data_IF_211676399719
#
_entry.id   IF_211676399719
#
_cell.length_a   1.000
_cell.length_b   1.000
_cell.length_c   1.000
_cell.angle_alpha   90.00
_cell.angle_beta   90.00
_cell.angle_gamma   90.00
#
_symmetry.space_group_name_H-M   'P 1'
#
loop_
_entity.id
_entity.type
_entity.pdbx_description
1 polymer ?
#
# COMPACT_ATOMS: atom_id res chain seq x y z
N UNK A 1 12.14 -21.99 -11.42
CA UNK A 1 11.00 -21.35 -10.32
C UNK A 1 9.92 -21.05 -10.92
N UNK A 2 9.03 -21.57 -10.19
CA UNK A 2 7.50 -21.64 -10.76
C UNK A 2 7.64 -19.88 -11.83
N UNK A 3 6.69 -20.33 -12.38
CA UNK A 3 6.17 -18.81 -13.14
C UNK A 3 4.49 -18.60 -13.17
N UNK A 4 4.49 -17.25 -13.38
CA UNK A 4 3.53 -16.03 -13.32
C UNK A 4 3.43 -15.78 -14.50
N UNK A 5 1.82 -15.13 -14.65
CA UNK A 5 1.13 -14.66 -15.85
C UNK A 5 1.35 -12.87 -16.20
N UNK A 6 1.36 -12.24 -16.55
CA UNK A 6 1.95 -10.71 -17.02
C UNK A 6 1.59 -10.48 -18.37
N UNK A 7 1.12 -9.18 -18.31
CA UNK A 7 0.93 -8.52 -19.74
C UNK A 7 1.48 -7.16 -19.86
N UNK A 8 2.54 -7.52 -20.82
CA UNK A 8 2.84 -6.43 -21.86
C UNK A 8 2.18 -4.83 -21.98
N UNK A 9 2.72 -3.89 -22.23
CA UNK A 9 1.89 -2.67 -22.66
C UNK A 9 1.11 -2.83 -24.44
N UNK A 10 0.98 -4.01 -24.55
CA UNK A 10 -0.10 -4.35 -25.46
C UNK A 10 -1.10 -5.47 -25.20
N UNK A 11 -0.51 -6.10 -23.97
CA UNK A 11 -2.20 -6.86 -23.83
C UNK A 11 -1.63 -8.32 -24.38
N UNK A 12 0.06 -8.40 -24.14
CA UNK A 12 0.13 -9.80 -24.77
C UNK A 12 0.57 -10.60 -23.31
N UNK A 13 0.28 -11.88 -22.73
CA UNK A 13 1.14 -12.47 -21.91
C UNK A 13 1.83 -13.15 -21.86
N UNK A 14 2.89 -12.53 -20.68
CA UNK A 14 4.18 -13.68 -20.54
C UNK A 14 4.31 -14.27 -19.67
N UNK A 15 5.70 -15.25 -19.73
CA UNK A 15 5.33 -15.86 -18.43
C UNK A 15 6.39 -15.63 -17.80
N UNK A 16 6.59 -15.27 -16.41
CA UNK A 16 7.95 -14.57 -15.59
C UNK A 16 8.18 -15.04 -14.31
N UNK A 17 9.17 -15.22 -14.28
CA UNK A 17 9.60 -15.52 -12.87
C UNK A 17 8.64 -15.21 -11.63
N UNK A 18 8.64 -16.24 -10.66
CA UNK A 18 7.38 -15.60 -9.49
C UNK A 18 8.98 -14.58 -8.90
N UNK A 19 8.34 -13.45 -7.50
CA UNK A 19 8.95 -13.27 -6.97
C UNK A 19 9.72 -13.96 -5.87
N UNK A 20 10.87 -14.62 -5.40
CA UNK A 20 11.31 -15.76 -4.35
C UNK A 20 10.48 -15.90 -3.13
N UNK A 21 9.92 -17.26 -2.76
CA UNK A 21 9.59 -16.59 -1.57
C UNK A 21 10.72 -16.69 -0.24
N UNK A 22 12.21 -16.90 -0.59
CA UNK A 22 13.19 -16.64 0.25
C UNK A 22 14.65 -16.27 -0.71
N UNK A 23 15.18 -15.67 -0.12
CA UNK A 23 16.78 -15.45 -0.85
C UNK A 23 17.69 -15.67 0.15
N UNK A 24 17.35 -16.52 1.07
CA UNK A 24 18.09 -17.18 1.64
C UNK A 24 18.07 -18.05 2.33
N UNK A 25 17.86 -19.49 2.91
CA UNK A 25 17.58 -20.53 4.02
C UNK A 25 18.43 -21.09 4.35
N UNK A 26 18.41 -20.88 5.90
CA UNK A 26 19.34 -21.78 6.92
C UNK A 26 18.81 -23.10 7.51
N UNK A 27 19.44 -23.28 7.93
CA UNK A 27 19.03 -24.86 8.41
C UNK A 27 19.91 -24.69 10.02
N UNK A 28 19.03 -25.38 11.23
CA UNK A 28 20.07 -25.24 12.54
C UNK A 28 21.36 -26.22 12.33
N UNK A 29 22.39 -25.28 12.85
CA UNK A 29 23.75 -26.24 12.85
C UNK A 29 24.59 -25.63 11.53
N UNK A 30 24.23 -24.85 10.41
CA UNK A 30 24.70 -23.99 9.94
C UNK A 30 25.27 -22.56 10.45
N UNK A 31 26.42 -22.18 9.67
CA UNK A 31 26.92 -20.83 10.32
C UNK A 31 26.16 -19.72 9.66
N UNK A 32 25.32 -18.80 10.97
CA UNK A 32 24.60 -17.11 10.83
C UNK A 32 25.59 -16.54 10.56
N UNK A 33 25.58 -15.15 9.71
CA UNK A 33 25.90 -14.05 10.01
C UNK A 33 25.92 -13.43 10.98
N UNK A 34 26.71 -12.49 11.53
CA UNK A 34 26.24 -11.72 13.27
C UNK A 34 24.90 -11.11 12.92
N UNK A 35 24.70 -10.46 12.32
CA UNK A 35 23.27 -9.47 12.47
C UNK A 35 21.89 -10.92 12.84
N UNK A 36 21.75 -11.76 12.14
CA UNK A 36 21.02 -12.74 12.07
C UNK A 36 21.25 -13.69 13.53
N UNK A 37 22.27 -13.98 13.71
CA UNK A 37 22.97 -14.76 14.72
C UNK A 37 22.49 -13.80 16.35
N UNK A 38 21.97 -13.00 16.32
CA UNK A 38 21.74 -12.02 17.19
C UNK A 38 20.24 -11.65 17.02
N UNK A 39 19.41 -11.42 16.03
CA UNK A 39 17.97 -11.74 15.92
C UNK A 39 17.54 -12.97 16.22
N UNK A 40 18.21 -14.26 16.04
CA UNK A 40 17.80 -15.40 16.52
C UNK A 40 17.83 -16.70 17.94
N UNK A 41 19.22 -15.31 18.20
CA UNK A 41 19.33 -15.57 20.40
C UNK A 41 18.16 -15.02 20.63
N UNK A 42 17.93 -13.73 20.19
CA UNK A 42 16.87 -12.90 20.99
C UNK A 42 15.50 -13.18 21.16
N UNK A 43 15.36 -13.80 19.39
CA UNK A 43 14.13 -14.39 19.71
C UNK A 43 13.19 -15.74 20.61
N UNK A 44 14.38 -16.82 19.99
CA UNK A 44 14.87 -17.81 21.16
C UNK A 44 14.72 -17.93 22.48
N UNK A 45 14.90 -16.37 23.04
CA UNK A 45 15.17 -16.26 24.46
C UNK A 45 13.75 -15.36 25.16
N UNK A 46 12.87 -14.81 23.98
CA UNK A 46 11.75 -14.18 24.20
C UNK A 46 10.79 -15.56 23.91
N UNK A 47 10.52 -16.10 23.08
CA UNK A 47 9.62 -16.76 23.20
C UNK A 47 10.19 -18.41 24.14
N UNK A 48 11.44 -18.47 24.32
CA UNK A 48 11.78 -19.95 25.37
C UNK A 48 11.34 -20.90 24.03
N UNK A 49 11.81 -20.90 23.42
CA UNK A 49 11.80 -22.31 22.08
C UNK A 49 12.57 -21.80 20.98
N UNK A 50 13.49 -22.64 20.66
CA UNK A 50 14.92 -22.79 19.61
C UNK A 50 14.24 -22.73 18.28
N UNK A 51 14.93 -22.11 17.41
CA UNK A 51 14.61 -21.67 16.21
C UNK A 51 15.21 -23.08 15.15
N UNK A 52 14.63 -24.03 14.03
CA UNK A 52 14.77 -25.21 13.49
C UNK A 52 15.54 -24.73 12.21
N UNK A 53 14.47 -23.55 11.60
CA UNK A 53 14.78 -23.28 9.82
C UNK A 53 14.24 -21.67 10.07
N UNK A 54 15.18 -20.96 9.06
CA UNK A 54 14.79 -19.59 8.79
C UNK A 54 14.99 -19.48 7.30
N UNK A 55 13.98 -18.83 6.56
CA UNK A 55 13.60 -18.22 5.00
C UNK A 55 13.84 -16.61 5.54
N UNK A 56 14.82 -16.28 5.10
CA UNK A 56 15.12 -14.82 4.55
C UNK A 56 14.18 -14.36 3.57
N UNK A 57 12.92 -13.49 3.79
CA UNK A 57 11.89 -13.40 3.17
C UNK A 57 12.11 -11.86 2.59
N UNK A 58 13.12 -10.76 3.16
CA UNK A 58 13.46 -9.22 3.00
C UNK A 58 14.76 -9.01 3.58
N UNK A 59 15.78 -8.06 2.85
CA UNK A 59 16.73 -7.84 3.73
C UNK A 59 16.89 -6.17 3.14
N UNK A 60 15.96 -5.52 2.90
CA UNK A 60 15.83 -4.14 2.30
C UNK A 60 16.56 -3.49 3.48
N UNK A 61 15.04 -2.33 3.98
CA UNK A 61 15.18 -1.55 4.81
C UNK A 61 15.00 -2.19 6.67
N UNK A 62 14.52 -3.26 6.31
CA UNK A 62 13.90 -4.49 7.79
C UNK A 62 14.29 -5.43 7.03
N UNK A 63 15.11 -6.50 8.18
CA UNK A 63 15.13 -7.87 8.32
C UNK A 63 13.54 -8.75 8.33
N UNK A 64 13.36 -9.17 7.24
CA UNK A 64 12.22 -10.24 7.13
C UNK A 64 12.67 -11.49 7.33
N UNK A 65 12.30 -12.64 8.29
CA UNK A 65 12.63 -13.50 8.42
C UNK A 65 11.32 -14.49 8.92
N UNK A 66 11.26 -15.65 7.67
CA UNK A 66 10.08 -16.64 8.38
C UNK A 66 10.51 -17.66 8.83
N UNK A 67 10.45 -17.98 10.10
CA UNK A 67 11.06 -19.02 11.18
C UNK A 67 10.41 -19.94 11.61
N UNK A 68 10.92 -21.27 11.67
CA UNK A 68 10.56 -22.45 11.95
C UNK A 68 11.02 -22.45 13.58
N UNK A 69 9.82 -23.07 14.49
CA UNK A 69 10.10 -23.09 16.23
C UNK A 69 10.37 -24.74 16.68
N UNK A 70 11.25 -25.58 17.06
CA UNK A 70 11.18 -26.65 17.52
C UNK A 70 10.00 -27.04 18.02
N UNK A 71 8.98 -26.37 18.64
CA UNK A 71 7.82 -27.09 19.00
C UNK A 71 6.33 -26.53 17.69
N UNK A 72 6.84 -26.72 16.03
CA UNK A 72 6.24 -26.67 14.79
C UNK A 72 5.69 -25.22 14.77
N UNK A 73 5.69 -24.95 15.40
CA UNK A 73 4.91 -23.46 14.95
C UNK A 73 5.90 -22.46 13.72
N UNK A 74 5.31 -22.06 13.22
CA UNK A 74 5.98 -20.84 12.20
C UNK A 74 6.26 -19.21 12.45
N UNK A 75 6.24 -18.47 12.30
CA UNK A 75 6.18 -16.99 12.78
C UNK A 75 7.19 -16.10 11.37
N UNK A 76 6.95 -14.84 11.34
CA UNK A 76 7.39 -13.62 10.99
C UNK A 76 8.03 -12.91 11.88
N UNK A 77 9.22 -12.79 11.79
CA UNK A 77 10.23 -11.91 12.68
C UNK A 77 10.71 -10.62 11.61
N UNK A 78 10.54 -9.62 11.94
CA UNK A 78 10.56 -8.52 11.61
C UNK A 78 11.36 -7.30 12.49
N UNK A 79 12.46 -6.99 11.98
CA UNK A 79 13.76 -6.38 12.55
C UNK A 79 14.61 -5.13 11.96
N UNK A 80 14.98 -4.18 12.12
CA UNK A 80 15.32 -2.77 11.67
C UNK A 80 16.94 -3.52 11.02
N UNK A 81 17.14 -3.29 9.38
CA UNK A 81 18.39 -3.57 9.10
C UNK A 81 19.41 -2.75 9.32
N UNK A 82 20.64 -3.36 9.56
CA UNK A 82 21.92 -2.89 10.02
C UNK A 82 21.95 -1.42 8.96
N UNK A 83 22.21 -0.12 9.59
CA UNK A 83 22.48 1.08 9.54
C UNK A 83 21.42 1.58 8.80
N UNK A 84 19.63 0.84 8.97
CA UNK A 84 18.56 1.46 8.56
C UNK A 84 17.95 1.90 10.09
N UNK A 85 18.08 1.85 11.14
CA UNK A 85 17.59 1.86 12.17
C UNK A 85 17.03 3.43 12.97
N UNK A 86 17.45 4.23 12.36
CA UNK A 86 16.74 5.35 12.25
C UNK A 86 15.34 6.03 11.89
N UNK A 87 15.39 5.12 10.79
CA UNK A 87 14.73 4.81 9.74
C UNK A 87 13.22 4.17 10.14
N UNK A 88 13.94 2.82 10.04
CA UNK A 88 13.31 1.38 10.60
C UNK A 88 11.97 1.47 12.13
N UNK A 89 12.73 1.87 12.66
CA UNK A 89 12.26 1.51 13.95
C UNK A 89 10.95 2.63 14.56
N UNK A 90 10.97 3.98 14.23
CA UNK A 90 9.73 4.67 14.20
C UNK A 90 8.45 4.24 13.02
N UNK A 91 8.78 3.37 12.19
CA UNK A 91 7.85 2.65 11.30
C UNK A 91 7.34 1.58 11.71
N UNK A 92 8.41 0.42 12.50
CA UNK A 92 7.81 -0.61 13.64
C UNK A 92 7.42 -0.44 14.22
N UNK A 93 7.23 0.79 15.19
CA UNK A 93 6.61 0.96 16.08
C UNK A 93 5.13 1.48 15.97
N UNK A 94 4.86 2.19 14.64
CA UNK A 94 3.43 2.63 14.22
C UNK A 94 2.93 1.11 13.73
N UNK A 95 3.55 0.68 13.03
CA UNK A 95 3.14 -1.36 12.48
C UNK A 95 2.36 -1.75 13.56
N UNK A 96 3.37 -2.15 14.70
CA UNK A 96 2.80 -2.72 16.06
C UNK A 96 1.33 -2.04 16.31
N UNK A 97 1.18 -0.58 17.03
CA UNK A 97 0.33 0.08 17.30
C UNK A 97 -0.85 0.03 16.57
N UNK A 98 -0.47 -0.04 15.25
CA UNK A 98 -1.94 -0.22 13.71
C UNK A 98 -2.30 -1.43 13.81
N UNK A 99 -1.67 -2.58 14.00
CA UNK A 99 -1.72 -4.04 14.20
C UNK A 99 -2.49 -4.30 14.97
N UNK A 100 -2.55 -4.06 16.65
CA UNK A 100 -2.83 -4.57 17.61
C UNK A 100 -4.53 -3.67 17.04
N UNK A 101 -4.40 -2.57 17.24
CA UNK A 101 -5.74 -1.67 17.12
C UNK A 101 -6.80 -2.12 16.01
N UNK A 102 -6.15 -2.41 14.68
CA UNK A 102 -6.79 -3.27 13.84
C UNK A 102 -7.24 -4.32 14.29
N UNK A 103 -6.63 -5.00 14.82
CA UNK A 103 -7.26 -6.50 15.19
C UNK A 103 -8.41 -6.62 16.34
N UNK A 104 -8.23 -5.21 17.00
CA UNK A 104 -9.74 -5.23 17.90
C UNK A 104 -10.90 -4.32 17.39
N UNK A 105 -10.35 -3.68 16.42
CA UNK A 105 -11.91 -2.73 15.74
C UNK A 105 -12.12 -3.50 14.33
N UNK A 106 -11.53 -4.62 13.48
CA UNK A 106 -11.93 -5.02 12.59
C UNK A 106 -11.76 -6.81 12.07
N UNK A 107 -12.20 -7.62 11.45
CA UNK A 107 -11.71 -8.92 11.01
C UNK A 107 -10.96 -8.69 10.18
N UNK A 108 -10.61 -7.53 9.01
CA UNK A 108 -9.66 -7.72 8.42
C UNK A 108 -8.38 -8.92 8.39
N UNK A 109 -7.83 -9.65 7.79
CA UNK A 109 -6.83 -10.61 7.63
C UNK A 109 -5.49 -10.25 8.39
N UNK A 110 -5.45 -9.53 9.13
CA UNK A 110 -3.97 -9.32 9.34
C UNK A 110 -2.76 -9.83 10.60
N UNK A 111 -1.89 -9.88 10.58
CA UNK A 111 -0.64 -10.25 11.36
C UNK A 111 -1.03 -10.11 12.48
N UNK A 112 -1.25 -11.05 13.72
CA UNK A 112 -1.25 -10.76 14.83
C UNK A 112 -0.01 -10.70 15.56
N UNK A 113 0.26 -9.93 16.50
CA UNK A 113 1.54 -9.46 17.51
C UNK A 113 1.85 -10.60 18.44
N UNK A 114 2.94 -11.63 18.27
CA UNK A 114 2.82 -12.49 19.43
C UNK A 114 4.02 -12.05 20.65
N UNK A 115 5.01 -11.26 20.18
CA UNK A 115 5.46 -10.32 21.05
C UNK A 115 6.42 -9.19 20.63
N UNK A 116 6.74 -8.07 21.30
CA UNK A 116 8.04 -7.32 20.60
C UNK A 116 8.76 -7.35 21.80
N UNK A 117 10.43 -7.40 21.41
CA UNK A 117 11.43 -6.84 21.65
C UNK A 117 11.79 -5.73 21.91
N UNK A 118 11.25 -4.78 22.68
CA UNK A 118 11.62 -3.65 22.97
C UNK A 118 13.01 -3.05 24.14
N UNK A 119 14.33 -2.70 23.21
CA UNK A 119 15.38 -3.05 23.65
C UNK A 119 15.69 -2.16 24.80
N UNK A 120 15.59 -2.36 26.00
CA UNK A 120 16.67 -1.62 26.91
C UNK A 120 17.78 -1.63 27.28
N UNK A 121 18.46 -1.89 26.10
CA UNK A 121 20.08 -2.10 25.93
C UNK A 121 20.26 -1.24 24.73
N UNK A 122 21.18 -0.37 24.77
CA UNK A 122 21.83 0.46 24.18
C UNK A 122 21.64 0.03 22.71
N UNK A 123 21.99 -1.62 22.17
CA UNK A 123 22.12 -2.00 20.79
C UNK A 123 21.12 -2.72 20.41
N UNK A 124 20.00 -3.11 21.34
CA UNK A 124 19.11 -3.82 20.97
C UNK A 124 18.10 -2.69 20.37
N UNK A 125 17.77 -3.49 19.27
CA UNK A 125 17.00 -2.95 17.97
C UNK A 125 15.44 -3.37 18.39
N UNK A 126 14.09 -2.84 18.29
CA UNK A 126 12.94 -3.16 18.31
C UNK A 126 12.62 -4.43 17.36
N UNK A 127 12.60 -5.62 17.74
CA UNK A 127 11.87 -7.07 17.08
C UNK A 127 11.15 -6.99 17.63
N UNK A 128 10.20 -7.60 16.30
CA UNK A 128 8.71 -8.28 16.43
C UNK A 128 8.34 -9.25 15.96
N UNK A 129 7.84 -10.32 16.45
CA UNK A 129 7.45 -11.89 16.62
C UNK A 129 6.09 -11.72 16.34
N UNK A 130 5.30 -11.85 14.75
CA UNK A 130 4.40 -12.07 14.91
C UNK A 130 3.84 -13.27 13.96
N UNK A 131 2.35 -13.44 13.78
CA UNK A 131 1.91 -14.35 13.15
C UNK A 131 2.27 -14.43 11.60
N UNK A 132 2.85 -15.73 11.01
CA UNK A 132 2.55 -16.14 10.07
C UNK A 132 1.10 -16.90 9.39
N UNK A 133 0.73 -15.62 8.34
CA UNK A 133 -0.50 -15.89 7.72
C UNK A 133 -0.41 -17.03 6.23
N UNK A 134 -1.31 -17.71 6.01
CA UNK A 134 -1.35 -18.86 5.10
C UNK A 134 -1.80 -17.95 4.16
N UNK A 135 -1.20 -18.80 2.92
CA UNK A 135 -1.60 -18.24 1.12
C UNK A 135 0.00 -18.08 0.85
N UNK A 136 -0.59 -17.23 -0.49
CA UNK A 136 0.53 -17.06 -1.58
C UNK A 136 0.65 -15.41 -1.70
N UNK A 137 1.44 -14.70 -2.17
CA UNK A 137 1.34 -13.13 -2.46
C UNK A 137 0.79 -13.13 -3.99
N UNK A 138 -0.61 -12.10 -3.70
CA UNK A 138 -1.08 -11.87 -5.13
C UNK A 138 -0.82 -11.82 -6.22
N UNK A 139 0.50 -11.10 -6.01
CA UNK A 139 1.40 -10.53 -7.28
C UNK A 139 1.80 -11.74 -7.87
N UNK A 140 2.59 -13.12 -6.92
CA UNK A 140 2.58 -14.48 -7.42
C UNK A 140 1.81 -15.28 -8.81
N UNK A 141 0.34 -14.88 -8.32
CA UNK A 141 -0.67 -15.69 -8.57
C UNK A 141 -1.48 -15.36 -9.27
N UNK A 142 -1.72 -13.86 -8.79
CA UNK A 142 -3.07 -13.24 -9.70
C UNK A 142 -3.35 -13.59 -11.54
N UNK A 143 -2.66 -13.34 -12.05
CA UNK A 143 -2.38 -13.81 -13.44
C UNK A 143 -2.81 -15.13 -13.93
N UNK A 144 -3.08 -15.93 -13.43
CA UNK A 144 -3.15 -17.34 -13.52
C UNK A 144 -4.31 -17.91 -12.61
N UNK A 145 -5.19 -16.87 -11.67
CA UNK A 145 -5.53 -17.39 -10.59
C UNK A 145 -7.18 -17.45 -11.57
N UNK A 146 -7.95 -18.40 -11.19
CA UNK A 146 -9.08 -18.87 -11.64
C UNK A 146 -10.70 -18.20 -11.13
N UNK A 147 -10.23 -17.86 -10.33
CA UNK A 147 -10.76 -16.95 -9.05
C UNK A 147 -11.27 -15.64 -9.06
N UNK A 148 -10.58 -14.99 -9.88
CA UNK A 148 -10.83 -13.65 -9.49
C UNK A 148 -11.55 -12.73 -9.65
N UNK A 149 -12.84 -13.11 -9.35
CA UNK A 149 -14.80 -12.58 -8.98
C UNK A 149 -14.26 -12.86 -7.53
N UNK A 150 -14.23 -13.88 -6.50
CA UNK A 150 -13.86 -14.17 -5.26
C UNK A 150 -13.03 -12.93 -4.86
N UNK A 151 -11.71 -13.45 -5.27
CA UNK A 151 -10.72 -11.78 -4.72
C UNK A 151 -11.50 -10.63 -5.03
N UNK A 152 -12.06 -10.52 -5.72
CA UNK A 152 -12.67 -9.29 -5.89
C UNK A 152 -13.48 -8.88 -4.98
N UNK A 153 -14.16 -10.01 -4.68
CA UNK A 153 -15.31 -9.70 -3.54
C UNK A 153 -14.83 -9.62 -2.44
N UNK A 154 -13.58 -10.53 -2.12
CA UNK A 154 -12.70 -10.51 -0.92
C UNK A 154 -12.02 -8.71 -0.69
N UNK A 155 -11.55 -7.83 -1.59
CA UNK A 155 -10.96 -7.35 -1.81
C UNK A 155 -12.29 -6.18 -1.13
N UNK A 156 -13.07 -6.21 -1.81
CA UNK A 156 -14.35 -5.23 -1.65
C UNK A 156 -14.46 -5.20 -0.07
N UNK A 157 -14.82 -6.03 0.46
CA UNK A 157 -15.34 -6.77 1.80
C UNK A 157 -13.96 -5.81 2.75
N UNK A 158 -13.10 -5.94 2.49
CA UNK A 158 -11.39 -4.87 3.09
C UNK A 158 -11.96 -3.51 2.95
N UNK A 159 -12.35 -3.21 1.77
CA UNK A 159 -12.44 -1.70 1.70
C UNK A 159 -13.47 -1.06 2.67
N UNK A 160 -14.42 -2.14 2.28
CA UNK A 160 -15.74 -1.42 3.09
C UNK A 160 -15.74 -1.63 4.70
N UNK A 161 -15.19 -2.68 4.94
CA UNK A 161 -14.18 -2.68 6.20
C UNK A 161 -13.50 -1.33 6.77
N UNK A 162 -12.30 -0.78 6.01
CA UNK A 162 -11.61 0.33 6.37
C UNK A 162 -12.34 1.14 6.15
N UNK A 163 -13.41 1.62 4.94
CA UNK A 163 -14.36 2.16 5.18
C UNK A 163 -15.39 3.35 6.64
N UNK A 164 -15.68 1.92 7.32
CA UNK A 164 -16.76 1.78 8.06
C UNK A 164 -15.80 2.25 9.44
N UNK A 165 -14.67 1.88 9.41
CA UNK A 165 -13.86 1.95 10.76
C UNK A 165 -14.18 3.56 11.11
N UNK A 166 -14.30 3.22 12.71
CA UNK A 166 -14.05 5.26 13.35
C UNK A 166 -12.75 5.72 13.38
N UNK A 167 -12.64 6.47 13.00
CA UNK A 167 -11.23 7.48 12.90
C UNK A 167 -11.54 8.65 12.62
N UNK A 168 -10.20 9.48 13.22
CA UNK A 168 -10.35 10.79 13.06
C UNK A 168 -10.77 11.54 11.79
N UNK A 169 -11.27 12.55 11.70
CA UNK A 169 -11.64 13.36 10.78
C UNK A 169 -10.68 14.50 10.35
N UNK A 170 -9.33 14.05 10.20
CA UNK A 170 -8.50 14.79 9.77
C UNK A 170 -7.75 13.97 8.79
N UNK A 171 -6.43 14.74 8.25
CA UNK A 171 -6.03 14.39 7.23
C UNK A 171 -4.45 14.00 7.45
N UNK A 172 -3.97 12.89 8.00
CA UNK A 172 -2.59 12.90 8.29
C UNK A 172 -1.98 11.13 8.23
N UNK A 173 -0.88 10.68 8.95
CA UNK A 173 -0.43 9.61 9.05
C UNK A 173 -1.15 9.24 10.24
N UNK A 174 -2.08 7.52 10.50
CA UNK A 174 -2.83 7.65 12.11
C UNK A 174 -1.95 7.42 12.84
N UNK A 175 -1.91 7.71 14.01
CA UNK A 175 -1.26 7.85 15.48
C UNK A 175 -1.92 6.72 16.65
N UNK A 176 -1.81 5.74 17.21
CA UNK A 176 -2.77 4.64 18.05
C UNK A 176 -1.40 5.08 19.23
N UNK A 177 -1.96 4.58 20.20
CA UNK A 177 -2.00 4.73 21.45
C UNK A 177 -2.85 4.39 22.08
N UNK A 178 -2.73 3.14 22.38
CA UNK A 178 -3.80 1.85 23.14
C UNK A 178 -4.79 1.61 22.19
N UNK A 179 -6.20 2.50 22.81
CA UNK A 179 -7.17 1.85 21.87
C UNK A 179 -7.94 3.71 20.96
N UNK A 180 -6.71 4.48 21.43
CA UNK A 180 -6.97 5.68 20.41
C UNK A 180 -6.39 6.08 19.39
N UNK A 181 -6.81 6.69 18.20
CA UNK A 181 -6.20 6.66 17.50
C UNK A 181 -6.38 8.51 17.14
N UNK A 182 -5.46 9.17 16.85
CA UNK A 182 -5.03 11.15 16.29
C UNK A 182 -4.13 10.60 15.04
N UNK A 183 -4.01 11.81 14.91
CA UNK A 183 -3.47 11.85 13.28
C UNK A 183 -2.35 12.91 13.54
N UNK A 184 -0.91 12.11 12.81
CA UNK A 184 0.14 13.42 13.01
C UNK A 184 0.38 13.75 11.29
N UNK A 185 1.21 14.80 10.79
CA UNK A 185 1.10 14.45 9.53
C UNK A 185 1.60 13.96 8.68
N UNK A 186 1.55 13.32 7.76
CA UNK A 186 1.27 12.91 6.31
C UNK A 186 3.06 12.09 6.55
N UNK A 187 3.40 11.12 6.99
CA UNK A 187 4.23 10.09 6.28
C UNK A 187 4.19 9.11 5.39
N UNK A 188 4.56 9.76 4.57
CA UNK A 188 4.56 9.02 2.94
C UNK A 188 6.05 7.34 2.57
N UNK A 189 5.43 6.88 1.80
CA UNK A 189 6.36 6.28 1.54
C UNK A 189 7.44 6.65 0.30
N UNK A 190 7.05 7.77 -0.54
CA UNK A 190 7.97 8.60 -1.08
C UNK A 190 7.77 9.78 -0.22
N UNK A 191 8.86 10.09 0.32
CA UNK A 191 9.36 11.45 1.13
C UNK A 191 8.68 12.58 0.71
N UNK A 192 8.85 12.87 -0.80
CA UNK A 192 8.45 14.24 -1.61
C UNK A 192 6.97 14.03 -0.99
N UNK A 193 5.59 13.04 -0.63
CA UNK A 193 4.78 13.40 -0.91
C UNK A 193 4.24 12.87 0.97
N UNK A 194 5.58 13.26 1.55
CA UNK A 194 5.30 13.64 3.11
C UNK A 194 5.06 15.28 3.64
N UNK A 195 4.04 15.08 4.53
CA UNK A 195 3.87 16.70 4.67
C UNK A 195 4.22 17.38 6.30
N UNK A 196 4.33 18.30 6.51
CA UNK A 196 4.98 18.65 7.54
C UNK A 196 3.60 19.49 8.96
N UNK A 197 2.52 19.38 8.34
CA UNK A 197 1.11 19.56 9.03
C UNK A 197 0.49 18.35 8.48
N UNK A 198 -0.74 18.83 9.59
CA UNK A 198 -2.30 17.89 9.32
C UNK A 198 -3.07 18.93 8.69
N UNK A 199 -4.05 18.44 7.57
CA UNK A 199 -4.88 18.82 7.23
C UNK A 199 -6.62 18.66 7.59
N UNK A 200 -7.56 19.53 7.59
CA UNK A 200 -8.65 19.42 8.10
C UNK A 200 -9.64 19.58 7.07
N UNK A 201 -9.25 19.22 5.47
CA UNK A 201 -10.15 19.62 4.41
C UNK A 201 -9.55 19.00 3.55
N UNK A 202 -10.41 18.20 2.32
CA UNK A 202 -9.74 17.61 1.20
C UNK A 202 -8.81 18.48 0.32
N UNK A 203 -9.83 19.87 0.22
CA UNK A 203 -9.42 21.08 -0.53
C UNK A 203 -8.12 21.77 0.14
N UNK A 204 -7.46 21.82 0.96
CA UNK A 204 -6.39 21.93 1.80
C UNK A 204 -4.97 21.31 1.90
N UNK A 205 -5.76 19.61 1.55
CA UNK A 205 -5.02 18.92 1.55
C UNK A 205 -4.33 18.48 -0.25
N UNK A 206 -5.46 19.09 -1.03
CA UNK A 206 -4.97 18.64 -2.35
C UNK A 206 -4.56 19.77 -2.95
N UNK A 207 -4.94 21.45 -2.86
CA UNK A 207 -3.98 22.35 -3.09
C UNK A 207 -2.22 22.33 -2.34
N UNK A 208 -2.07 21.35 -1.43
CA UNK A 208 -0.53 21.80 -0.84
C UNK A 208 -0.24 20.42 -1.29
N UNK A 209 -0.50 19.67 -2.05
CA UNK A 209 -0.20 18.69 -2.86
C UNK A 209 0.50 19.36 -4.31
N UNK A 210 -0.39 19.85 -4.71
CA UNK A 210 -0.24 21.16 -6.31
C UNK A 210 0.85 22.24 -5.95
N UNK A 211 1.09 22.59 -4.47
CA UNK A 211 2.32 23.59 -4.25
C UNK A 211 3.18 22.97 -4.10
N UNK A 212 3.53 21.60 -3.39
CA UNK A 212 4.42 20.91 -2.85
C UNK A 212 4.85 20.72 -4.45
N UNK A 213 4.29 20.20 -5.14
CA UNK A 213 4.83 19.86 -6.83
C UNK A 213 5.50 21.28 -7.61
N UNK A 214 4.52 22.30 -7.46
CA UNK A 214 5.01 23.42 -7.83
C UNK A 214 6.63 23.49 -7.15
N UNK A 215 6.72 23.97 -5.87
CA UNK A 215 8.16 23.72 -5.31
C UNK A 215 9.45 22.53 -6.07
N UNK A 216 9.15 22.01 -6.31
CA UNK A 216 9.89 20.56 -7.17
C UNK A 216 10.62 21.09 -8.13
N UNK A 217 9.62 22.00 -8.54
CA UNK A 217 9.93 22.33 -10.47
C UNK A 217 11.10 23.24 -10.29
N UNK A 218 10.86 24.13 -9.14
CA UNK A 218 12.23 25.00 -8.61
C UNK A 218 13.61 24.17 -9.18
N UNK A 219 14.21 25.01 -10.18
CA UNK A 219 15.44 24.35 -10.68
C UNK A 219 15.19 23.00 -11.46
N UNK A 220 14.18 22.56 -11.79
CA UNK A 220 13.84 22.15 -13.29
C UNK A 220 14.37 22.73 -14.53
N UNK A 221 14.64 22.13 -15.61
CA UNK A 221 15.08 23.29 -16.80
C UNK A 221 13.89 24.07 -17.26
N UNK A 222 14.49 25.29 -17.92
CA UNK A 222 13.06 26.23 -18.35
C UNK A 222 12.06 25.47 -19.07
N UNK A 223 12.20 24.36 -20.15
CA UNK A 223 10.46 23.96 -20.75
C UNK A 223 9.73 23.15 -19.77
N UNK A 224 10.62 22.16 -18.79
CA UNK A 224 9.86 21.61 -17.53
C UNK A 224 9.04 22.39 -16.75
N UNK A 225 9.78 23.36 -16.13
CA UNK A 225 8.88 24.10 -15.63
C UNK A 225 8.15 25.38 -15.91
N UNK A 226 8.13 25.50 -17.18
CA UNK A 226 7.15 26.38 -17.60
C UNK A 226 5.73 25.25 -18.49
N UNK A 227 5.67 24.59 -18.62
CA UNK A 227 5.07 22.99 -18.57
C UNK A 227 4.41 22.65 -17.83
N UNK A 228 5.43 22.61 -16.74
CA UNK A 228 4.25 21.79 -15.24
C UNK A 228 3.56 23.14 -14.35
N UNK A 229 3.93 24.26 -14.83
CA UNK A 229 3.80 25.64 -14.04
C UNK A 229 2.10 25.33 -14.92
N UNK A 230 1.81 25.32 -16.28
CA UNK A 230 0.55 25.54 -17.27
C UNK A 230 -0.12 24.04 -16.81
N UNK A 231 0.37 23.03 -16.71
CA UNK A 231 -0.60 22.49 -16.58
C UNK A 231 -0.82 21.95 -14.86
N UNK A 232 0.01 22.64 -13.62
CA UNK A 232 -0.64 22.75 -12.25
C UNK A 232 -1.79 23.83 -12.29
N UNK A 233 -1.60 24.53 -13.09
CA UNK A 233 -2.55 26.29 -13.66
C UNK A 233 -3.93 25.36 -14.34
N UNK A 234 -3.59 24.44 -15.15
CA UNK A 234 -4.92 24.22 -15.30
C UNK A 234 -5.88 22.91 -14.64
N UNK A 235 -4.99 22.67 -13.65
CA UNK A 235 -5.88 21.28 -12.65
C UNK A 235 -6.03 22.51 -11.19
N UNK A 236 -5.35 23.83 -10.97
CA UNK A 236 -6.09 24.71 -10.13
C UNK A 236 -7.51 25.32 -10.54
N UNK A 237 -7.40 25.25 -11.83
CA UNK A 237 -9.01 25.75 -12.38
C UNK A 237 -9.93 25.31 -12.30
N UNK A 238 -9.92 23.95 -12.45
CA UNK A 238 -10.83 22.70 -12.12
C UNK A 238 -10.89 22.02 -10.90
N UNK A 239 -10.19 22.38 -10.18
CA UNK A 239 -10.39 22.10 -8.69
C UNK A 239 -11.78 22.21 -8.23
N UNK A 240 -12.15 23.89 -8.09
CA UNK A 240 -13.71 24.47 -7.90
C UNK A 240 -14.74 23.53 -7.58
N UNK A 241 -14.64 23.13 -8.93
CA UNK A 241 -15.79 22.27 -9.71
C UNK A 241 -15.78 20.77 -9.75
N UNK A 242 -14.81 20.49 -9.58
CA UNK A 242 -14.30 18.95 -8.80
C UNK A 242 -15.04 18.87 -7.23
N UNK A 243 -14.00 19.64 -6.53
CA UNK A 243 -15.01 19.57 -5.09
C UNK A 243 -16.36 19.68 -4.79
N UNK A 244 -16.73 21.04 -5.89
CA UNK A 244 -18.38 21.29 -5.75
C UNK A 244 -19.07 20.01 -5.71
N UNK A 245 -18.78 19.31 -6.54
CA UNK A 245 -19.42 17.55 -6.85
C UNK A 245 -19.34 16.70 -6.03
N UNK A 246 -18.34 16.79 -5.66
CA UNK A 246 -17.75 15.87 -4.39
C UNK A 246 -17.80 16.11 -3.11
N UNK A 247 -19.22 17.39 -2.45
CA UNK A 247 -19.49 17.82 -1.49
C UNK A 247 -20.43 17.15 -0.22
N UNK A 248 -20.89 15.49 -0.82
CA UNK A 248 -21.26 14.58 0.07
C UNK A 248 -20.48 14.28 1.28
N UNK A 249 -21.40 14.15 2.52
CA UNK A 249 -20.53 13.21 3.64
C UNK A 249 -19.70 12.02 3.25
N UNK A 250 -20.33 11.52 2.58
CA UNK A 250 -19.69 9.96 1.91
C UNK A 250 -18.45 10.07 1.69
N UNK A 251 -18.23 11.07 0.73
CA UNK A 251 -16.90 11.58 -0.12
C UNK A 251 -16.16 12.54 1.24
N UNK A 252 -16.48 13.24 2.28
CA UNK A 252 -15.21 14.09 2.59
C UNK A 252 -14.74 13.15 4.18
N UNK A 253 -15.55 11.91 4.60
CA UNK A 253 -15.50 11.70 6.15
C UNK A 253 -13.92 10.96 5.53
N UNK A 254 -13.36 10.75 7.05
CA UNK A 254 -11.82 10.47 6.63
C UNK A 254 -12.07 8.84 7.41
N UNK A 255 -11.24 8.29 6.00
CA UNK A 255 -11.64 6.83 6.66
C UNK A 255 -9.74 6.44 6.79
N UNK A 256 -9.28 4.99 7.64
CA UNK A 256 -8.18 4.57 7.39
C UNK A 256 -7.71 3.94 5.73
N UNK A 257 -6.62 4.75 5.35
CA UNK A 257 -5.77 3.87 4.01
C UNK A 257 -4.81 3.18 4.26
N UNK A 258 -4.01 2.31 3.36
CA UNK A 258 -2.81 1.18 3.93
C UNK A 258 -1.75 2.35 3.31
N UNK A 259 -2.03 3.32 1.70
CA UNK A 259 -0.99 3.64 1.58
C UNK A 259 0.25 2.97 0.52
N UNK A 260 0.35 1.60 0.77
CA UNK A 260 1.28 0.63 0.44
C UNK A 260 0.34 -0.76 -0.20
N UNK A 261 -0.79 -0.91 -0.44
CA UNK A 261 -1.57 -2.28 -0.75
C UNK A 261 -1.25 -2.38 -2.25
N UNK A 262 0.17 -3.23 -2.20
CA UNK A 262 0.43 -3.62 -3.26
C UNK A 262 0.06 -5.00 -3.16
N UNK A 263 0.19 -5.64 -4.66
CA UNK A 263 -0.21 -7.13 -4.48
C UNK A 263 0.77 -7.84 -3.95
N UNK A 264 1.94 -7.46 -3.62
CA UNK A 264 3.43 -7.88 -2.95
C UNK A 264 2.58 -8.11 -1.47
N UNK A 265 1.91 -7.04 -1.00
CA UNK A 265 1.29 -6.90 0.24
C UNK A 265 0.40 -7.65 0.82
N UNK A 266 -0.36 -8.57 -0.22
CA UNK A 266 -1.45 -9.09 0.02
C UNK A 266 -1.33 -10.56 -0.14
N UNK A 267 -1.97 -11.50 0.59
CA UNK A 267 -2.00 -12.83 0.46
C UNK A 267 -3.29 -13.39 0.21
N UNK A 268 -2.97 -14.50 -0.73
CA UNK A 268 -4.77 -15.36 -0.90
C UNK A 268 -4.21 -17.20 -1.05
N UNK A 269 -5.42 -17.32 -1.04
CA UNK A 269 -6.18 -18.82 -0.69
C UNK A 269 -5.67 -19.55 -2.33
N UNK A 270 -5.98 -20.87 -2.12
CA UNK A 270 -6.24 -22.01 -3.85
C UNK A 270 -7.38 -21.19 -3.78
N UNK A 271 -8.43 -20.68 -3.39
CA UNK A 271 -10.01 -20.22 -4.06
C UNK A 271 -10.32 -19.21 -4.10
N UNK A 272 -8.80 -18.66 -3.94
CA UNK A 272 -9.44 -16.64 -4.23
C UNK A 272 -9.87 -16.29 -2.97
N UNK A 273 -10.07 -16.29 -1.93
CA UNK A 273 -9.95 -15.74 -0.84
C UNK A 273 -8.68 -14.84 -0.48
N UNK A 274 -8.71 -13.27 -0.19
CA UNK A 274 -8.15 -12.95 0.81
C UNK A 274 -7.31 -13.61 2.45
N UNK A 275 -6.80 -13.78 2.43
CA UNK A 275 -5.78 -14.84 3.73
C UNK A 275 -5.30 -13.54 4.03
N UNK A 276 -4.32 -12.49 4.07
CA UNK A 276 -3.59 -11.42 4.50
C UNK A 276 -3.60 -10.11 4.06
N UNK A 277 -3.44 -9.15 4.63
CA UNK A 277 -3.00 -7.72 4.19
C UNK A 277 -2.18 -7.26 5.39
N UNK A 278 -0.82 -7.18 4.43
CA UNK A 278 0.58 -7.09 5.35
C UNK A 278 1.44 -5.31 4.70
N UNK A 279 2.17 -5.12 5.83
CA UNK A 279 3.28 -4.01 5.75
C UNK A 279 2.64 -3.04 6.33
N UNK A 280 1.69 -2.76 7.38
CA UNK A 280 1.08 -1.73 7.75
C UNK A 280 2.13 -0.36 8.08
N UNK A 281 3.40 -0.41 7.61
CA UNK A 281 4.16 0.41 8.04
C UNK A 281 4.19 2.09 7.54
N UNK A 282 3.34 1.87 6.49
CA UNK A 282 2.67 3.57 6.18
C UNK A 282 1.11 2.80 6.14
N UNK A 283 0.78 4.01 6.48
CA UNK A 283 -0.99 4.53 6.25
C UNK A 283 -1.43 5.91 6.63
N UNK A 284 -2.58 6.00 5.98
CA UNK A 284 -2.95 7.64 6.30
C UNK A 284 -4.51 7.37 6.69
N UNK A 285 -4.94 8.66 7.49
CA UNK A 285 -6.07 8.74 7.61
C UNK A 285 -6.46 10.10 6.03
N UNK A 286 -7.42 9.25 5.21
CA UNK A 286 -7.60 10.36 4.33
C UNK A 286 -9.39 10.47 3.98
N UNK A 287 -9.49 11.69 3.37
CA UNK A 287 -10.86 11.30 3.03
C UNK A 287 -11.39 10.41 2.04
N UNK A 288 -12.49 9.81 2.31
CA UNK A 288 -13.17 8.67 1.53
C UNK A 288 -13.03 8.78 -0.08
N UNK A 289 -12.80 9.92 -1.08
CA UNK A 289 -12.60 9.90 -2.15
C UNK A 289 -11.65 9.92 -2.48
N UNK A 290 -10.43 9.72 -1.70
CA UNK A 290 -8.76 9.93 -1.84
C UNK A 290 -8.41 8.27 -1.48
N UNK A 291 -9.37 8.14 -0.23
CA UNK A 291 -9.13 6.17 0.00
C UNK A 291 -9.59 5.21 -0.32
N UNK A 292 -11.06 5.18 -1.12
CA UNK A 292 -11.20 3.84 -2.07
C UNK A 292 -10.96 3.89 -3.19
N UNK A 293 -10.56 3.37 -3.52
CA UNK A 293 -9.76 2.92 -4.33
C UNK A 293 -9.95 1.53 -5.24
N UNK A 294 -9.39 1.34 -6.99
CA UNK A 294 -9.67 0.09 -6.92
C UNK A 294 -8.32 -0.81 -6.68
N UNK A 295 -7.91 -1.98 -7.15
CA UNK A 295 -6.97 -3.09 -6.82
C UNK A 295 -5.95 -2.45 -7.29
N UNK A 296 -4.57 -1.91 -6.86
CA UNK A 296 -4.02 -1.85 -8.31
C UNK A 296 -3.27 -2.99 -9.19
N UNK A 297 -4.05 -4.73 -9.11
CA UNK A 297 -3.59 -5.53 -9.77
C UNK A 297 -4.74 -5.24 -10.84
N UNK A 298 -5.68 -4.84 -11.13
CA UNK A 298 -6.57 -4.77 -11.96
C UNK A 298 -6.44 -2.69 -12.31
N UNK A 299 -5.81 -2.39 -12.25
CA UNK A 299 -5.51 -1.04 -12.83
C UNK A 299 -5.37 -0.63 -14.23
N UNK A 300 -5.96 -0.34 -15.26
CA UNK A 300 -5.39 0.38 -16.40
C UNK A 300 -6.02 2.21 -16.93
N UNK A 301 -6.15 2.60 -15.75
CA UNK A 301 -6.58 4.04 -15.54
C UNK A 301 -5.58 5.35 -15.47
N UNK A 302 -5.57 6.13 -15.75
CA UNK A 302 -4.64 7.49 -15.14
C UNK A 302 -3.31 6.91 -15.77
N UNK A 303 -2.20 7.10 -14.43
CA UNK A 303 -0.86 6.42 -14.78
C UNK A 303 -0.37 5.46 -14.99
N UNK A 304 -1.28 4.38 -14.57
CA UNK A 304 -1.42 2.91 -15.25
C UNK A 304 -2.46 2.27 -16.93
N UNK A 305 -2.80 3.52 -17.15
CA UNK A 305 -2.95 3.04 -18.60
C UNK A 305 -1.75 2.94 -19.35
N UNK A 306 -2.01 2.01 -20.39
CA UNK A 306 -0.41 2.00 -21.18
C UNK A 306 -0.21 3.06 -22.33
N UNK A 307 -1.57 3.73 -22.40
CA UNK A 307 -0.94 5.03 -23.17
C UNK A 307 -0.56 6.05 -22.53
N UNK A 308 0.07 6.09 -21.15
CA UNK A 308 0.41 7.42 -20.74
C UNK A 308 1.33 6.65 -19.49
N UNK A 309 2.11 5.51 -19.73
CA UNK A 309 3.11 4.94 -18.79
C UNK A 309 4.34 5.31 -19.11
N UNK A 310 5.79 5.71 -18.68
CA UNK A 310 6.76 6.32 -19.20
C UNK A 310 7.58 5.25 -19.29
N UNK A 311 7.75 4.18 -18.71
CA UNK A 311 8.76 2.98 -18.80
C UNK A 311 8.02 1.92 -19.25
N UNK A 312 7.36 2.03 -20.65
CA UNK A 312 6.43 1.44 -20.98
C UNK A 312 6.82 -0.64 -21.15
N UNK A 313 8.24 -0.40 -21.69
CA UNK A 313 8.94 -1.91 -21.96
C UNK A 313 8.93 -2.48 -20.75
N UNK A 314 9.18 -1.68 -19.67
CA UNK A 314 9.63 -2.37 -18.00
C UNK A 314 8.05 -2.43 -16.85
N UNK A 315 7.35 -2.38 -17.66
CA UNK A 315 5.69 -1.91 -17.00
C UNK A 315 5.10 -3.63 -17.05
N UNK A 316 4.48 -3.93 -16.38
CA UNK A 316 3.87 -5.37 -16.55
C UNK A 316 2.96 -5.44 -15.39
N UNK A 317 1.49 -5.64 -16.13
CA UNK A 317 -0.15 -5.63 -16.25
C UNK A 317 -0.15 -7.48 -15.45
N UNK A 318 -0.97 -7.62 -14.24
CA UNK A 318 -1.24 -8.62 -13.60
C UNK A 318 -2.08 -9.32 -14.01
N UNK A 319 -2.99 -8.64 -15.17
CA UNK A 319 -4.15 -9.08 -15.70
C UNK A 319 -4.00 -8.36 -17.26
N UNK A 320 -4.89 -9.46 -17.72
CA UNK A 320 -5.43 -8.45 -19.18
C UNK A 320 -6.03 -7.49 -18.83
N UNK A 321 -6.09 -7.03 -20.19
CA UNK A 321 -7.19 -5.17 -20.26
C UNK A 321 -8.47 -5.47 -20.41
N UNK A 322 -9.30 -7.34 -21.07
CA UNK A 322 -9.71 -7.49 -21.09
C UNK A 322 -10.73 -8.21 -19.65
N UNK A 323 -10.14 -8.75 -18.70
CA UNK A 323 -9.97 -9.08 -17.49
C UNK A 323 -10.02 -7.98 -16.45
N UNK A 324 -9.51 -7.16 -16.26
CA UNK A 324 -9.18 -5.83 -15.84
C UNK A 324 -10.37 -5.04 -15.73
N UNK A 325 -10.85 -4.65 -17.01
CA UNK A 325 -12.46 -4.31 -17.20
C UNK A 325 -13.50 -4.68 -16.69
N UNK A 326 -13.67 -6.41 -16.67
CA UNK A 326 -14.73 -6.62 -15.71
C UNK A 326 -14.68 -7.20 -14.12
N UNK A 327 -13.30 -7.17 -13.80
CA UNK A 327 -13.06 -7.30 -12.81
C UNK A 327 -13.13 -5.54 -11.76
N UNK A 328 -13.09 -4.89 -12.21
CA UNK A 328 -13.53 -3.40 -12.05
C UNK A 328 -14.92 -3.96 -11.56
N UNK A 329 -15.22 -3.69 -12.53
CA UNK A 329 -17.19 -4.15 -12.22
C UNK A 329 -17.55 -5.23 -11.29
N UNK A 330 -16.67 -5.73 -11.46
CA UNK A 330 -17.01 -7.21 -10.24
C UNK A 330 -16.81 -6.65 -8.98
N UNK A 331 -15.92 -5.84 -8.99
CA UNK A 331 -15.36 -5.34 -7.69
C UNK A 331 -16.02 -3.53 -7.26
N UNK A 332 -16.66 -3.13 -7.73
CA UNK A 332 -17.76 -1.75 -7.95
C UNK A 332 -19.15 -2.14 -7.61
N UNK A 333 -19.49 -3.47 -7.98
CA UNK A 333 -20.93 -3.99 -7.71
C UNK A 333 -20.67 -4.50 -6.64
N UNK A 334 -19.58 -5.38 -6.29
CA UNK A 334 -19.55 -5.66 -4.67
C UNK A 334 -19.65 -4.86 -3.78
N UNK A 335 -18.87 -3.89 -4.21
CA UNK A 335 -19.06 -2.89 -2.94
C UNK A 335 -20.50 -1.87 -3.01
N UNK A 336 -21.06 -1.72 -4.27
CA UNK A 336 -22.81 -1.15 -3.94
C UNK A 336 -23.54 -1.76 -3.32
N UNK A 337 -23.24 -3.25 -4.05
CA UNK A 337 -24.33 -3.82 -2.89
C UNK A 337 -24.38 -4.22 -1.70
N UNK A 338 -23.70 -4.33 -1.14
CA UNK A 338 -23.08 -3.96 0.35
C UNK A 338 -22.81 -2.60 1.21
N UNK A 339 -22.38 -1.51 0.49
CA UNK A 339 -22.22 -0.30 1.04
C UNK A 339 -22.62 0.95 -0.20
N UNK A 340 -23.54 1.74 -0.28
CA UNK A 340 -23.42 2.50 -1.05
C UNK A 340 -22.67 3.80 -1.11
N UNK A 341 -22.14 4.09 0.02
CA UNK A 341 -21.91 5.21 0.43
C UNK A 341 -20.17 4.97 0.23
N UNK A 342 -19.56 3.55 0.40
CA UNK A 342 -18.38 3.55 -0.06
C UNK A 342 -18.14 3.16 -1.73
N UNK A 343 -19.50 3.25 -2.27
CA UNK A 343 -19.62 2.53 -3.81
C UNK A 343 -19.33 4.27 -4.27
N UNK A 344 -19.81 5.62 -3.48
CA UNK A 344 -19.86 6.17 -4.38
C UNK A 344 -19.14 7.50 -4.26
N UNK A 345 -17.70 6.62 -3.09
CA UNK A 345 -17.11 7.51 -2.77
C UNK A 345 -15.99 6.64 -3.96
N UNK A 346 -16.10 5.32 -4.30
CA UNK A 346 -15.19 4.99 -5.39
C UNK A 346 -15.06 5.22 -6.92
N UNK A 347 -16.33 5.55 -6.72
CA UNK A 347 -17.09 6.49 -8.47
C UNK A 347 -16.65 7.47 -8.68
N UNK A 348 -17.28 8.59 -8.29
CA UNK A 348 -17.20 9.59 -8.14
C UNK A 348 -15.91 10.52 -7.72
N UNK A 349 -15.06 9.69 -7.14
CA UNK A 349 -13.31 10.43 -6.17
C UNK A 349 -12.52 9.74 -7.60
N UNK A 350 -13.15 9.37 -8.37
CA UNK A 350 -12.16 8.75 -9.84
C UNK A 350 -10.75 9.29 -10.22
N UNK A 351 -11.69 10.56 -10.41
CA UNK A 351 -10.84 11.49 -11.16
C UNK A 351 -9.99 12.34 -10.71
N UNK A 352 -10.64 12.93 -8.95
CA UNK A 352 -9.73 13.30 -8.55
C UNK A 352 -8.27 12.42 -7.96
N UNK A 353 -8.11 11.38 -7.81
CA UNK A 353 -7.21 10.38 -7.39
C UNK A 353 -6.47 10.38 -8.32
N UNK A 354 -6.89 10.19 -9.57
CA UNK A 354 -5.73 10.05 -10.53
C UNK A 354 -5.47 11.67 -11.12
N UNK A 355 -5.53 12.68 -10.78
CA UNK A 355 -5.15 14.12 -10.86
C UNK A 355 -3.90 13.90 -9.74
N UNK A 356 -4.99 13.74 -8.69
CA UNK A 356 -3.43 13.67 -7.53
C UNK A 356 -2.41 12.32 -7.76
N UNK A 357 -2.34 11.26 -8.44
CA UNK A 357 -1.57 10.75 -8.87
C UNK A 357 -0.72 11.28 -9.34
N UNK A 358 -1.38 11.82 -10.63
CA UNK A 358 -0.19 12.23 -11.50
C UNK A 358 0.63 13.76 -10.55
N UNK A 359 0.09 14.03 -9.90
CA UNK A 359 0.50 15.54 -9.08
C UNK A 359 2.01 14.44 -8.43
N UNK A 360 1.46 13.85 -7.78
CA UNK A 360 2.70 13.15 -6.69
C UNK A 360 3.69 12.72 -7.07
N UNK A 361 3.07 12.15 -8.34
CA UNK A 361 4.46 11.10 -8.72
C UNK A 361 5.60 11.61 -9.26
N UNK A 362 5.25 12.50 -9.52
CA UNK A 362 6.78 13.17 -10.21
C UNK A 362 7.13 12.85 -11.68
N UNK A 363 6.04 12.77 -12.64
CA UNK A 363 5.73 12.43 -13.90
C UNK A 363 6.13 13.68 -14.98
N UNK A 364 6.12 13.21 -16.30
CA UNK A 364 6.95 13.85 -17.29
C UNK A 364 5.71 14.33 -17.55
N UNK A 365 5.11 15.65 -17.62
CA UNK A 365 4.20 16.77 -17.71
C UNK A 365 3.60 16.79 -19.04
N UNK A 366 4.26 16.56 -19.99
CA UNK A 366 3.75 16.10 -21.37
C UNK A 366 3.16 15.14 -21.95
N UNK A 367 3.17 13.60 -20.71
CA UNK A 367 2.52 12.99 -20.61
C UNK A 367 1.23 12.89 -19.77
N UNK A 368 1.11 13.62 -18.61
CA UNK A 368 -0.01 14.12 -17.57
C UNK A 368 -0.90 14.95 -18.84
N UNK A 369 -0.60 16.01 -19.47
CA UNK A 369 -1.11 16.83 -20.44
C UNK A 369 -2.21 16.33 -21.34
N UNK A 370 -1.37 15.21 -22.13
CA UNK A 370 -1.86 14.23 -23.23
C UNK A 370 -3.04 13.81 -22.31
N UNK A 371 -2.88 13.49 -21.23
CA UNK A 371 -3.63 12.17 -20.44
C UNK A 371 -4.87 13.79 -19.83
N UNK A 372 -4.70 14.59 -19.62
CA UNK A 372 -5.52 16.02 -18.87
C UNK A 372 -6.16 16.03 -20.34
N UNK A 373 -5.84 16.13 -21.82
CA UNK A 373 -6.64 16.34 -23.20
C UNK A 373 -7.64 15.29 -23.19
N UNK A 374 -7.47 13.92 -23.07
CA UNK A 374 -8.55 13.04 -23.21
C UNK A 374 -9.45 12.95 -22.44
N UNK A 375 -9.52 13.38 -20.82
CA UNK A 375 -10.21 12.98 -19.72
C UNK A 375 -10.80 14.35 -18.98
N UNK A 376 -10.35 15.12 -19.24
CA UNK A 376 -10.83 16.67 -18.56
C UNK A 376 -12.19 17.29 -19.37
N UNK A 377 -12.64 16.42 -19.87
CA UNK A 377 -14.14 17.13 -21.11
C UNK A 377 -15.21 17.13 -19.80
N UNK A 378 -15.51 17.81 -19.52
CA UNK A 378 -16.54 18.18 -18.63
C UNK A 378 -16.38 18.00 -17.47
N UNK A 379 -15.05 18.85 -16.49
CA UNK A 379 -14.38 19.62 -15.30
C UNK A 379 -14.28 21.21 -15.34
#
# INVERSE_FOLDING_TARGET
>A
MPLSLYWNHRGEPHEIEDCPESIEHWDAGQPLNEPQCTIIQTVEEVLSVQVTQMDVRAMSRNAVLDVELHDGRRVIIRAPNVGCENVSIPLINREIEILKWLKTNSSIPIPAIYGVVTANHPKAFPIIVMEKLPGTMVFNVVGKCPYYERLMQSFADIQIQLFNLQTPQLIGTAYVEGDKMDVIPKVALARAESSSRVYDSLEAYANSQIEMTRRSLEGQDEVTLTQGMRVLDRIEEMLPSIFSRLSRPAHRHCMLMHDDLSPMNVLMDAEGNVTGVLDWEYQSIMPAVLAVEYPTCIRYDGMHDPKYTKNLEETWWLVGPEDSAKLREVYAESIKAKDRECWEALVDGEFLRRILEWVTSGIDFDIMEQWLNAFAHGY
#
